data_IF_146088789882
#
_entry.id   IF_146088789882
#
_cell.length_a   1.000
_cell.length_b   1.000
_cell.length_c   1.000
_cell.angle_alpha   90.00
_cell.angle_beta   90.00
_cell.angle_gamma   90.00
#
_symmetry.space_group_name_H-M   'P 1'
#
loop_
_entity.id
_entity.type
_entity.pdbx_description
1 polymer ?
#
# COMPACT_ATOMS: atom_id res chain seq x y z
N UNK A 1 -24.82 -6.78 -6.04
CA UNK A 1 -24.44 -7.31 -7.63
C UNK A 1 -23.73 -5.38 -7.89
N UNK A 2 -22.57 -6.12 -8.03
CA UNK A 2 -21.59 -4.97 -7.91
C UNK A 2 -20.54 -4.78 -9.33
N UNK A 3 -20.71 -3.34 -9.80
CA UNK A 3 -20.65 -3.56 -11.65
C UNK A 3 -18.87 -3.03 -11.39
N UNK A 4 -18.43 -3.55 -12.51
CA UNK A 4 -16.57 -3.45 -12.27
C UNK A 4 -16.79 -1.64 -12.90
N UNK A 5 -16.22 -0.70 -12.49
CA UNK A 5 -16.38 0.68 -12.73
C UNK A 5 -14.49 0.67 -13.23
N UNK A 6 -14.37 1.05 -14.32
CA UNK A 6 -13.17 1.40 -14.52
C UNK A 6 -12.70 2.86 -13.99
N UNK A 7 -11.48 3.30 -13.31
CA UNK A 7 -11.04 4.05 -12.67
C UNK A 7 -10.82 4.72 -13.88
N UNK A 8 -11.19 6.18 -14.03
CA UNK A 8 -10.54 7.17 -14.73
C UNK A 8 -9.81 7.68 -14.54
N UNK A 9 -8.88 7.34 -14.92
CA UNK A 9 -7.48 8.68 -13.96
C UNK A 9 -7.72 9.81 -14.70
N UNK A 10 -7.67 11.12 -13.83
CA UNK A 10 -7.44 12.29 -14.20
C UNK A 10 -6.00 12.71 -15.23
N UNK A 11 -5.75 12.42 -16.15
CA UNK A 11 -4.33 12.88 -16.50
C UNK A 11 -4.41 14.30 -16.86
N UNK A 12 -3.82 15.14 -15.84
CA UNK A 12 -3.98 16.98 -15.72
C UNK A 12 -3.52 17.21 -17.40
N UNK A 13 -2.80 16.53 -18.26
CA UNK A 13 -2.88 17.65 -19.41
C UNK A 13 -3.52 16.70 -20.46
N UNK A 14 -4.59 16.09 -20.00
CA UNK A 14 -5.53 15.33 -21.27
C UNK A 14 -6.82 16.30 -20.59
N UNK A 15 -7.24 16.59 -19.83
CA UNK A 15 -8.10 17.00 -18.53
C UNK A 15 -8.33 17.86 -17.60
N UNK A 16 -7.70 19.09 -18.24
CA UNK A 16 -7.07 20.61 -17.26
C UNK A 16 -8.20 20.62 -16.54
N UNK A 17 -9.69 21.09 -17.36
CA UNK A 17 -10.80 21.69 -16.39
C UNK A 17 -11.30 20.45 -15.55
N UNK A 18 -11.45 19.23 -15.83
CA UNK A 18 -11.85 18.55 -14.58
C UNK A 18 -11.03 18.11 -13.73
N UNK A 19 -9.84 18.60 -13.74
CA UNK A 19 -8.20 18.26 -12.57
C UNK A 19 -9.43 20.03 -11.52
N UNK A 20 -8.92 21.17 -12.36
CA UNK A 20 -9.23 21.97 -11.87
C UNK A 20 -10.59 21.73 -10.75
N UNK A 21 -12.13 21.13 -11.26
CA UNK A 21 -13.30 20.85 -11.02
C UNK A 21 -13.08 19.94 -9.67
N UNK A 22 -11.84 19.09 -9.62
CA UNK A 22 -11.54 18.08 -8.57
C UNK A 22 -11.18 18.85 -7.21
N UNK A 23 -9.83 20.00 -7.66
CA UNK A 23 -9.24 20.26 -6.80
C UNK A 23 -9.84 21.44 -6.09
N UNK A 24 -11.14 21.97 -6.88
CA UNK A 24 -11.55 23.17 -6.06
C UNK A 24 -13.20 22.30 -5.37
N UNK A 25 -13.35 21.17 -5.46
CA UNK A 25 -13.89 20.54 -4.30
C UNK A 25 -12.92 19.91 -3.11
N UNK A 26 -12.27 19.30 -3.57
CA UNK A 26 -10.94 19.21 -2.67
C UNK A 26 -10.69 20.48 -1.47
N UNK A 27 -11.03 21.97 -2.42
CA UNK A 27 -10.55 23.36 -1.17
C UNK A 27 -11.90 23.40 -0.32
N UNK A 28 -12.86 23.47 -0.84
CA UNK A 28 -13.89 23.11 -0.34
C UNK A 28 -14.57 22.25 1.17
N UNK A 29 -14.20 21.04 1.00
CA UNK A 29 -13.82 20.10 2.08
C UNK A 29 -13.71 20.55 3.47
N UNK A 30 -14.41 20.25 4.15
CA UNK A 30 -14.22 20.44 5.59
C UNK A 30 -13.47 19.67 6.29
N UNK A 31 -14.08 18.42 6.45
CA UNK A 31 -13.32 17.19 7.22
C UNK A 31 -12.82 16.13 5.91
N UNK A 32 -11.43 16.27 5.97
CA UNK A 32 -10.63 15.94 5.22
C UNK A 32 -9.51 14.68 6.39
N UNK A 33 -9.56 13.61 6.19
CA UNK A 33 -8.63 12.54 6.26
C UNK A 33 -7.71 11.79 5.69
N UNK A 34 -6.54 12.13 6.20
CA UNK A 34 -5.25 11.90 4.66
C UNK A 34 -4.31 10.17 5.18
N UNK A 35 -4.10 9.71 4.36
CA UNK A 35 -3.70 8.02 3.82
C UNK A 35 -2.31 8.23 3.38
N UNK A 36 -1.03 8.00 3.97
CA UNK A 36 -0.06 8.41 3.32
C UNK A 36 1.42 7.44 3.44
N UNK A 37 2.27 7.29 2.39
CA UNK A 37 2.98 6.61 2.22
C UNK A 37 4.19 7.23 3.16
N UNK A 38 5.23 5.82 3.39
CA UNK A 38 7.01 6.96 3.78
C UNK A 38 7.41 7.19 2.73
N UNK A 39 7.02 6.86 1.27
CA UNK A 39 7.82 8.15 0.22
C UNK A 39 7.76 9.39 -0.03
N UNK A 40 6.86 10.19 0.96
CA UNK A 40 6.58 11.25 0.84
C UNK A 40 7.78 12.04 1.69
N UNK A 41 8.39 11.05 2.79
CA UNK A 41 10.26 11.20 3.42
C UNK A 41 10.97 11.12 2.77
N UNK A 42 11.72 10.48 1.52
CA UNK A 42 11.87 10.75 0.26
C UNK A 42 12.30 12.12 -0.19
N UNK A 43 11.80 13.49 0.38
CA UNK A 43 11.94 14.26 -0.25
C UNK A 43 13.24 14.88 0.22
N UNK A 44 12.61 14.23 1.44
CA UNK A 44 13.55 14.79 3.03
C UNK A 44 15.01 13.88 3.68
N UNK A 45 15.32 13.70 1.90
CA UNK A 45 16.29 12.32 2.16
C UNK A 45 16.53 11.36 2.94
N UNK A 46 15.45 10.94 3.99
CA UNK A 46 14.88 9.99 4.94
C UNK A 46 14.97 8.67 4.19
N UNK A 47 15.46 7.64 4.87
CA UNK A 47 15.60 6.52 4.05
C UNK A 47 14.72 5.39 4.19
N UNK A 48 13.66 5.37 3.17
CA UNK A 48 12.78 4.63 3.50
C UNK A 48 12.94 3.26 3.84
N UNK A 49 11.93 2.56 4.25
CA UNK A 49 11.50 0.97 4.87
C UNK A 49 12.32 -0.07 4.22
N UNK A 50 12.13 0.09 2.78
CA UNK A 50 12.89 -0.75 2.01
C UNK A 50 14.21 -0.61 1.77
N UNK A 51 14.84 0.72 1.89
CA UNK A 51 15.82 0.70 1.11
C UNK A 51 16.86 0.14 2.00
N UNK A 52 18.30 -0.12 1.40
CA UNK A 52 19.40 -0.84 2.21
C UNK A 52 19.94 -0.32 3.13
N UNK A 53 20.25 -0.73 3.94
CA UNK A 53 21.00 -0.23 5.38
C UNK A 53 21.98 -1.05 5.45
N UNK A 54 23.24 -0.71 5.01
CA UNK A 54 24.49 -1.17 5.92
C UNK A 54 24.25 -2.07 7.08
N UNK A 55 24.92 -3.36 7.36
CA UNK A 55 24.97 -4.26 8.46
C UNK A 55 26.61 -4.87 8.69
N UNK A 56 27.12 -4.41 9.62
CA UNK A 56 28.46 -4.82 9.44
C UNK A 56 29.15 -6.06 10.36
N UNK A 57 29.14 -6.67 9.95
CA UNK A 57 29.85 -8.47 10.23
C UNK A 57 31.54 -8.58 10.97
N UNK A 58 31.85 -7.26 11.58
CA UNK A 58 33.41 -7.61 11.83
C UNK A 58 33.82 -6.47 10.36
N UNK A 59 35.01 -7.19 9.70
CA UNK A 59 35.32 -6.91 8.57
C UNK A 59 34.35 -7.03 6.93
N UNK A 60 33.51 -7.46 7.33
CA UNK A 60 32.58 -7.44 6.16
C UNK A 60 31.00 -6.81 6.41
N UNK A 61 31.11 -6.16 5.27
CA UNK A 61 29.55 -5.27 5.21
C UNK A 61 29.23 -6.09 4.26
N UNK A 62 27.68 -6.21 4.94
CA UNK A 62 25.82 -7.01 4.43
C UNK A 62 25.34 -5.68 3.80
N UNK A 63 24.76 -5.26 3.37
CA UNK A 63 22.72 -4.82 2.71
C UNK A 63 22.38 -5.75 3.47
N UNK A 64 20.85 -5.16 4.08
CA UNK A 64 19.69 -5.52 3.99
C UNK A 64 18.19 -4.43 4.71
N UNK A 65 17.38 -4.78 3.90
CA UNK A 65 16.24 -4.05 4.02
C UNK A 65 16.25 -3.15 5.68
N UNK A 66 15.96 -1.91 6.07
CA UNK A 66 15.46 -1.59 6.94
C UNK A 66 14.09 -2.56 7.70
N UNK A 67 13.33 -3.01 6.64
CA UNK A 67 12.53 -3.80 7.29
C UNK A 67 12.61 -4.75 7.99
N UNK A 68 13.93 -5.65 7.08
CA UNK A 68 14.71 -6.69 7.23
C UNK A 68 14.69 -6.71 8.79
N UNK A 69 15.78 -6.00 9.16
CA UNK A 69 16.23 -5.51 10.77
C UNK A 69 15.05 -5.26 12.04
N UNK A 70 14.17 -4.61 11.30
CA UNK A 70 13.30 -4.41 11.80
C UNK A 70 12.32 -5.53 12.69
N UNK A 71 12.70 -6.87 11.65
CA UNK A 71 11.73 -8.11 11.85
C UNK A 71 12.74 -8.62 12.56
N UNK A 72 14.01 -8.69 12.39
CA UNK A 72 14.98 -9.67 12.59
C UNK A 72 15.59 -9.18 14.65
N UNK A 73 15.27 -7.87 14.71
CA UNK A 73 15.41 -6.73 15.99
C UNK A 73 14.21 -6.57 16.72
N UNK A 74 12.64 -7.95 16.21
CA UNK A 74 11.89 -7.25 16.53
C UNK A 74 11.62 -8.31 18.27
N UNK A 75 11.23 -7.43 19.40
CA UNK A 75 10.81 -8.18 20.68
C UNK A 75 9.81 -9.11 20.47
N UNK A 76 8.67 -9.21 19.74
CA UNK A 76 7.98 -10.32 19.41
C UNK A 76 8.36 -11.48 18.95
N UNK A 77 9.75 -10.88 18.11
CA UNK A 77 10.31 -12.51 17.51
C UNK A 77 11.21 -13.32 18.06
N UNK A 78 12.54 -12.55 19.03
CA UNK A 78 13.74 -12.17 19.49
C UNK A 78 13.40 -11.62 20.74
N UNK A 79 13.94 -12.94 21.58
CA UNK A 79 14.13 -12.74 23.41
C UNK A 79 15.15 -10.93 23.06
N UNK A 80 14.94 -10.41 24.20
CA UNK A 80 16.04 -9.71 23.86
C UNK A 80 17.94 -9.86 24.47
N UNK A 81 17.66 -11.23 25.72
CA UNK A 81 18.69 -12.00 25.64
C UNK A 81 19.27 -12.40 24.49
N UNK A 82 18.47 -13.00 23.22
CA UNK A 82 19.08 -13.28 21.96
C UNK A 82 19.35 -12.76 21.00
N UNK A 83 19.30 -11.68 20.86
CA UNK A 83 18.65 -9.96 20.06
C UNK A 83 21.08 -10.50 19.74
N UNK A 84 20.69 -10.71 18.27
CA UNK A 84 22.41 -10.10 17.57
C UNK A 84 22.74 -8.53 17.69
N UNK A 85 23.57 -8.42 18.63
CA UNK A 85 24.30 -7.07 19.49
C UNK A 85 24.64 -6.59 18.27
N UNK A 86 24.70 -6.82 16.45
CA UNK A 86 25.24 -6.28 15.67
C UNK A 86 23.91 -5.88 14.72
N UNK A 87 23.25 -6.87 14.57
CA UNK A 87 22.00 -6.22 13.64
C UNK A 87 21.20 -5.16 15.02
N UNK A 88 21.45 -5.43 15.72
CA UNK A 88 20.48 -4.02 17.34
C UNK A 88 21.74 -2.62 17.00
N UNK A 89 23.06 -3.45 16.64
CA UNK A 89 23.34 -1.78 16.30
C UNK A 89 23.27 -1.25 15.29
N UNK A 90 23.51 -2.11 14.12
CA UNK A 90 22.61 -1.43 12.75
C UNK A 90 21.65 -0.71 12.32
N UNK A 91 20.44 -1.45 13.30
CA UNK A 91 19.14 -1.22 12.94
C UNK A 91 19.35 0.34 14.12
N UNK A 92 19.92 0.43 14.93
CA UNK A 92 19.84 1.66 16.16
C UNK A 92 20.87 2.81 15.36
N UNK A 93 21.98 2.62 14.25
CA UNK A 93 22.23 3.58 13.70
C UNK A 93 21.44 3.84 12.40
N UNK A 94 20.58 3.06 11.95
CA UNK A 94 19.83 3.72 10.63
C UNK A 94 18.57 4.70 11.59
N UNK A 95 18.43 3.99 12.26
CA UNK A 95 17.23 4.79 12.82
C UNK A 95 17.14 6.25 13.66
N UNK A 96 18.76 6.32 14.53
CA UNK A 96 19.18 7.54 14.36
C UNK A 96 19.37 7.95 13.12
N UNK A 97 19.95 7.94 12.07
CA UNK A 97 20.25 8.90 10.80
C UNK A 97 18.81 9.19 10.59
N UNK A 98 18.18 8.36 10.93
CA UNK A 98 16.72 8.57 10.26
C UNK A 98 15.81 10.15 11.25
N UNK A 99 16.03 10.11 11.96
CA UNK A 99 15.60 11.24 13.25
C UNK A 99 16.21 12.13 13.15
N UNK A 100 17.91 11.94 12.54
CA UNK A 100 18.40 13.65 12.85
C UNK A 100 17.98 14.03 11.13
N UNK A 101 17.99 12.96 10.26
CA UNK A 101 17.63 13.83 9.03
C UNK A 101 16.01 14.22 8.97
N UNK A 102 15.00 13.73 10.19
CA UNK A 102 13.58 14.08 10.18
C UNK A 102 13.72 15.30 10.82
N UNK A 103 14.46 15.27 11.94
CA UNK A 103 14.68 17.10 12.38
C UNK A 103 15.11 18.13 11.71
N UNK A 104 15.90 18.03 10.88
CA UNK A 104 16.28 18.75 9.85
C UNK A 104 15.96 18.86 8.58
N UNK A 105 14.87 17.96 8.50
CA UNK A 105 13.97 18.20 7.25
C UNK A 105 13.03 19.71 7.18
N UNK A 106 13.05 19.85 6.09
CA UNK A 106 12.54 21.34 5.85
C UNK A 106 11.14 20.69 5.45
N UNK A 107 10.17 21.49 5.25
CA UNK A 107 8.71 21.56 5.05
C UNK A 107 8.75 21.46 3.40
N UNK A 108 8.21 20.35 3.19
CA UNK A 108 8.12 20.42 1.68
C UNK A 108 6.51 20.41 1.56
N UNK A 109 6.26 21.04 0.19
CA UNK A 109 5.08 21.55 0.01
C UNK A 109 3.68 20.45 0.47
N UNK A 110 3.56 19.42 0.28
CA UNK A 110 2.80 18.76 1.39
C UNK A 110 2.86 18.82 2.49
N UNK A 111 3.75 18.98 3.18
CA UNK A 111 3.70 18.81 4.71
C UNK A 111 3.31 20.29 5.29
N UNK A 112 3.55 21.45 4.20
CA UNK A 112 2.75 22.55 4.55
C UNK A 112 1.27 22.42 3.99
N UNK A 113 0.69 22.08 3.13
CA UNK A 113 -0.83 21.70 2.91
C UNK A 113 -1.49 20.83 4.09
N UNK A 114 -0.69 19.82 4.46
CA UNK A 114 -1.11 18.96 5.98
C UNK A 114 -1.28 20.33 7.06
N UNK A 115 -0.51 20.91 7.71
CA UNK A 115 -0.43 22.03 8.02
C UNK A 115 -1.57 23.24 8.15
N UNK A 116 -1.24 23.84 6.89
CA UNK A 116 -2.52 23.97 6.44
C UNK A 116 -4.07 23.88 6.95
N UNK A 117 -4.29 22.34 6.53
CA UNK A 117 -5.78 21.90 7.10
C UNK A 117 -5.61 21.98 8.30
N UNK A 118 -5.02 21.48 9.12
CA UNK A 118 -4.74 21.26 10.93
C UNK A 118 -4.96 22.38 11.11
N UNK A 119 -4.57 24.09 10.55
CA UNK A 119 -4.40 25.71 11.18
C UNK A 119 -6.15 25.40 10.89
N UNK A 120 -6.64 25.58 9.51
CA UNK A 120 -8.09 25.80 9.21
C UNK A 120 -8.81 24.48 9.74
N UNK A 121 -8.61 23.82 10.62
CA UNK A 121 -9.64 23.18 11.72
C UNK A 121 -10.18 21.84 10.52
N UNK A 122 -9.63 21.38 9.33
CA UNK A 122 -10.24 20.26 8.34
C UNK A 122 -9.58 19.35 8.54
N UNK A 123 -8.49 19.01 9.02
CA UNK A 123 -8.46 17.59 9.20
C UNK A 123 -8.87 17.00 10.15
N UNK A 124 -9.50 15.56 9.96
CA UNK A 124 -10.10 15.00 10.74
C UNK A 124 -8.81 13.83 11.70
N UNK A 125 -8.21 13.30 10.40
CA UNK A 125 -7.32 12.51 10.69
C UNK A 125 -6.22 12.12 9.89
N UNK A 126 -4.54 12.07 10.19
CA UNK A 126 -3.74 11.56 9.27
C UNK A 126 -2.75 10.31 9.56
N UNK A 127 -2.86 9.57 9.05
CA UNK A 127 -2.85 8.03 9.08
C UNK A 127 -1.45 7.92 8.16
N UNK A 128 -0.29 7.32 8.49
CA UNK A 128 1.11 7.50 8.15
C UNK A 128 1.87 5.89 8.92
N UNK A 129 2.78 5.31 6.79
CA UNK A 129 3.19 4.31 7.51
C UNK A 129 4.64 4.72 7.88
N UNK A 130 4.62 6.26 7.46
CA UNK A 130 6.52 6.46 8.32
C UNK A 130 6.00 7.22 9.75
N UNK A 131 7.49 6.45 10.20
CA UNK A 131 7.31 6.59 11.45
C UNK A 131 8.62 7.58 12.10
N UNK A 132 9.09 8.16 11.29
CA UNK A 132 10.03 9.35 11.74
C UNK A 132 9.36 10.42 13.05
N UNK A 133 8.37 10.82 12.27
CA UNK A 133 7.98 11.98 13.14
C UNK A 133 8.02 13.16 12.57
N UNK A 134 8.40 13.60 11.41
CA UNK A 134 8.61 14.59 10.62
C UNK A 134 7.41 15.40 10.38
N UNK A 135 6.36 14.92 10.71
CA UNK A 135 5.09 15.91 10.58
C UNK A 135 4.87 16.81 11.77
N UNK A 136 5.67 16.01 12.99
CA UNK A 136 5.14 16.77 14.72
C UNK A 136 6.06 17.75 14.36
N UNK A 137 7.56 17.48 13.87
CA UNK A 137 8.34 18.58 13.52
C UNK A 137 8.27 20.26 13.02
N UNK A 138 7.87 19.71 12.20
CA UNK A 138 6.87 21.08 11.21
C UNK A 138 5.60 21.76 12.71
N UNK A 139 5.19 20.52 12.23
CA UNK A 139 3.58 21.27 13.31
C UNK A 139 3.03 20.66 14.39
N UNK A 140 3.52 20.84 15.85
CA UNK A 140 3.32 19.74 16.75
C UNK A 140 1.72 19.81 17.22
N UNK A 141 1.19 20.65 16.46
CA UNK A 141 -0.17 20.55 16.71
C UNK A 141 -0.62 19.66 15.51
N UNK A 142 -0.03 18.89 14.90
CA UNK A 142 -0.70 17.94 13.47
C UNK A 142 -0.42 16.49 14.97
N UNK A 143 0.37 16.64 15.67
CA UNK A 143 0.64 15.31 16.78
C UNK A 143 -0.77 14.93 16.93
N UNK A 144 -1.56 15.19 17.33
CA UNK A 144 -2.98 14.81 18.25
C UNK A 144 -3.79 14.10 17.35
N UNK A 145 -3.27 14.40 16.09
CA UNK A 145 -4.40 14.07 14.64
C UNK A 145 -3.54 12.83 14.13
N UNK A 146 -2.06 12.75 14.21
CA UNK A 146 -1.29 11.88 13.43
C UNK A 146 -1.30 10.23 13.98
N UNK A 147 -2.02 8.97 13.31
CA UNK A 147 -1.77 7.74 13.10
C UNK A 147 -0.62 7.18 12.54
N UNK A 148 0.62 7.10 13.72
CA UNK A 148 1.90 5.99 12.73
C UNK A 148 1.57 4.64 12.90
N UNK A 149 1.23 3.86 11.84
CA UNK A 149 1.43 2.99 11.50
C UNK A 149 2.40 1.88 12.16
N UNK A 150 3.30 1.90 11.70
CA UNK A 150 4.98 1.67 11.77
C UNK A 150 5.67 1.60 13.31
N UNK A 151 5.06 2.86 14.38
CA UNK A 151 5.12 3.17 15.80
C UNK A 151 6.15 4.62 15.47
N UNK A 152 6.41 4.39 16.20
CA UNK A 152 7.25 6.31 16.76
C UNK A 152 8.95 6.71 17.07
N UNK A 153 9.88 6.26 15.86
CA UNK A 153 10.99 6.40 16.28
C UNK A 153 11.43 7.64 16.57
N UNK A 154 10.72 8.78 17.01
CA UNK A 154 11.14 10.00 17.92
C UNK A 154 11.62 9.65 19.43
N UNK A 155 11.10 8.00 19.95
CA UNK A 155 10.88 7.81 21.15
C UNK A 155 12.21 7.11 21.31
N UNK A 156 13.35 6.73 22.09
CA UNK A 156 13.96 5.57 22.24
C UNK A 156 13.86 5.04 23.92
N UNK A 157 13.45 3.48 23.91
CA UNK A 157 13.25 2.75 25.02
C UNK A 157 14.61 1.40 24.96
N UNK A 158 14.51 0.84 26.69
CA UNK A 158 15.18 -0.25 26.46
C UNK A 158 14.58 -1.29 26.11
N UNK A 159 15.15 -2.74 25.54
CA UNK A 159 14.43 -3.39 24.67
C UNK A 159 13.66 -4.92 25.44
N UNK A 160 13.81 -4.22 27.07
CA UNK A 160 12.75 -4.65 28.42
C UNK A 160 11.74 -4.10 28.15
N UNK A 161 10.80 -4.93 28.37
CA UNK A 161 9.07 -4.84 27.95
C UNK A 161 8.57 -4.20 29.77
N UNK A 162 9.55 -3.61 30.27
CA UNK A 162 9.31 -2.80 31.65
C UNK A 162 9.96 -1.21 31.16
N UNK A 163 10.68 -0.91 30.38
CA UNK A 163 11.46 0.73 30.13
C UNK A 163 10.66 1.33 30.07
N UNK A 164 10.01 2.72 30.52
CA UNK A 164 9.87 3.90 29.53
C UNK A 164 10.37 4.07 28.46
N UNK A 165 9.38 5.14 27.67
CA UNK A 165 10.21 5.61 26.73
C UNK A 165 10.51 6.87 27.07
N UNK A 166 11.52 7.20 26.19
CA UNK A 166 12.13 8.59 26.48
C UNK A 166 11.26 9.95 25.75
N UNK A 167 11.99 10.86 26.15
CA UNK A 167 11.11 11.71 25.23
C UNK A 167 11.92 12.21 23.53
N UNK A 168 11.40 12.84 23.21
CA UNK A 168 12.28 13.25 21.66
C UNK A 168 13.67 13.84 22.21
N UNK A 169 13.32 14.76 23.12
CA UNK A 169 14.86 15.53 23.60
C UNK A 169 15.74 14.67 24.21
N UNK A 170 15.54 13.68 25.27
CA UNK A 170 16.35 12.92 25.72
C UNK A 170 16.39 11.56 24.77
N UNK A 171 16.14 11.57 23.80
CA UNK A 171 16.26 10.43 22.51
C UNK A 171 17.42 10.76 21.47
N UNK A 172 17.32 12.17 21.36
CA UNK A 172 18.39 12.69 20.54
C UNK A 172 20.06 13.01 21.14
N UNK A 173 20.08 13.17 22.22
CA UNK A 173 21.34 12.75 23.30
C UNK A 173 21.59 11.15 22.82
N UNK A 174 21.34 9.67 22.49
CA UNK A 174 21.29 9.02 21.84
C UNK A 174 21.88 8.68 20.56
N UNK A 175 21.24 9.58 19.84
CA UNK A 175 21.81 9.87 18.16
C UNK A 175 23.33 9.74 17.97
N UNK A 176 23.99 10.79 18.49
CA UNK A 176 25.78 10.70 18.54
C UNK A 176 26.51 9.34 18.91
N UNK A 177 25.19 8.88 20.08
CA UNK A 177 26.01 7.53 20.84
C UNK A 177 25.98 6.43 19.13
N UNK A 178 24.66 6.31 18.86
CA UNK A 178 24.82 5.30 17.86
C UNK A 178 25.34 5.28 16.59
N UNK A 179 25.42 6.38 16.34
CA UNK A 179 26.57 6.78 15.06
C UNK A 179 27.76 6.40 15.04
N UNK A 180 28.33 6.98 16.12
CA UNK A 180 29.58 6.88 16.88
C UNK A 180 30.41 5.52 16.94
N UNK A 181 29.75 4.52 17.42
CA UNK A 181 30.05 2.97 17.33
C UNK A 181 29.38 2.01 17.63
N UNK A 182 28.78 1.84 16.20
CA UNK A 182 28.48 0.63 16.03
C UNK A 182 29.14 -0.66 16.77
N UNK A 183 30.16 -1.01 16.93
CA UNK A 183 30.96 -2.00 17.17
C UNK A 183 31.18 -1.64 18.60
N UNK A 184 31.40 -0.15 19.59
CA UNK A 184 31.77 -0.25 20.64
C UNK A 184 30.69 -0.35 21.87
N UNK A 185 29.58 -0.30 21.29
CA UNK A 185 28.15 -0.07 22.39
C UNK A 185 27.97 -1.60 22.93
N UNK A 186 28.51 -2.49 22.02
CA UNK A 186 28.40 -4.22 22.22
C UNK A 186 29.09 -4.68 23.77
N UNK A 187 30.13 -4.10 23.80
CA UNK A 187 30.89 -4.32 25.34
C UNK A 187 30.27 -4.55 26.48
N UNK A 188 29.44 -3.27 26.76
CA UNK A 188 29.40 -2.97 28.36
C UNK A 188 28.37 -3.47 29.03
N UNK A 189 28.07 -4.92 28.66
CA UNK A 189 26.96 -5.91 29.57
C UNK A 189 25.90 -5.77 30.11
N UNK A 190 25.52 -4.10 29.48
CA UNK A 190 24.34 -3.16 29.75
C UNK A 190 23.15 -3.54 28.32
N UNK A 191 22.32 -4.17 28.16
CA UNK A 191 21.52 -4.10 27.19
C UNK A 191 21.07 -2.66 26.38
N UNK A 192 21.96 -2.37 25.89
CA UNK A 192 21.62 -0.57 25.01
C UNK A 192 20.36 -0.42 24.78
N UNK A 193 20.41 0.46 24.61
CA UNK A 193 19.02 1.57 24.85
C UNK A 193 18.22 0.88 23.03
N UNK A 194 17.07 0.31 22.67
CA UNK A 194 17.01 0.48 21.64
C UNK A 194 15.92 0.64 20.98
N UNK A 195 15.81 1.45 20.17
CA UNK A 195 15.14 2.05 18.81
C UNK A 195 13.67 1.19 18.95
N UNK A 196 12.47 1.49 20.01
CA UNK A 196 11.15 0.74 19.81
C UNK A 196 10.68 0.71 18.97
N UNK A 197 10.84 0.43 17.61
CA UNK A 197 9.64 0.26 17.12
C UNK A 197 8.40 -0.55 17.60
N UNK A 198 7.49 -0.32 18.09
CA UNK A 198 6.37 -1.33 18.10
C UNK A 198 5.79 -1.04 16.68
N UNK A 199 6.18 -2.22 16.15
CA UNK A 199 5.84 -2.52 14.55
C UNK A 199 4.31 -2.91 14.59
N UNK A 200 3.68 -1.97 14.65
CA UNK A 200 2.46 -2.51 15.71
C UNK A 200 1.25 -2.84 15.00
N UNK A 201 1.33 -3.79 14.06
CA UNK A 201 0.32 -4.65 14.03
C UNK A 201 -0.61 -4.78 15.22
N UNK A 202 -0.51 -4.90 16.38
CA UNK A 202 -1.14 -4.85 17.55
C UNK A 202 -1.78 -3.23 17.67
N UNK A 203 -0.99 -2.27 17.10
CA UNK A 203 -1.56 -1.09 17.66
C UNK A 203 -3.05 -0.85 16.55
N UNK A 204 -2.49 -1.32 15.63
CA UNK A 204 -3.68 -1.53 14.57
C UNK A 204 -4.89 -2.35 15.14
N UNK A 205 -4.80 -3.11 16.15
CA UNK A 205 -6.00 -3.69 16.25
C UNK A 205 -6.71 -3.20 17.79
N UNK A 206 -8.07 -3.16 18.03
CA UNK A 206 -8.53 -2.79 18.79
C UNK A 206 -9.17 -1.14 19.24
N UNK A 207 -8.48 -0.76 20.50
CA UNK A 207 -8.97 0.54 20.00
C UNK A 207 -8.28 1.74 19.36
N UNK A 208 -6.97 1.90 18.97
CA UNK A 208 -6.73 2.54 17.68
C UNK A 208 -7.19 2.37 16.40
N UNK A 209 -7.74 1.48 16.08
CA UNK A 209 -8.88 0.86 14.73
C UNK A 209 -10.07 1.74 14.81
N UNK A 210 -10.74 1.53 16.05
CA UNK A 210 -11.92 2.13 16.14
C UNK A 210 -11.85 3.41 16.30
N UNK A 211 -10.71 4.71 16.74
CA UNK A 211 -11.19 5.97 16.69
C UNK A 211 -10.35 6.07 15.21
N UNK A 212 -9.91 5.13 14.34
CA UNK A 212 -9.54 5.64 13.09
C UNK A 212 -11.03 5.36 12.24
N UNK A 213 -11.31 4.42 12.65
CA UNK A 213 -13.02 4.02 11.54
C UNK A 213 -13.75 5.19 11.87
N UNK A 214 -14.15 5.83 13.67
CA UNK A 214 -14.81 6.62 13.93
C UNK A 214 -14.33 7.64 13.21
N UNK A 215 -13.28 8.70 13.01
CA UNK A 215 -12.70 9.83 12.49
C UNK A 215 -13.49 9.66 11.00
N UNK A 216 -12.91 8.51 10.06
CA UNK A 216 -13.57 8.45 8.86
C UNK A 216 -14.76 8.41 8.74
N UNK A 217 -15.41 7.63 9.50
CA UNK A 217 -17.32 7.60 9.20
C UNK A 217 -17.67 9.06 9.55
N UNK A 218 -16.71 10.26 10.10
CA UNK A 218 -16.78 11.65 9.83
C UNK A 218 -16.58 12.63 9.37
N UNK A 219 -15.45 11.61 7.88
CA UNK A 219 -14.68 12.29 6.63
C UNK A 219 -15.36 12.29 6.03
N UNK A 220 -15.69 13.69 5.29
CA UNK A 220 -15.92 13.75 4.04
C UNK A 220 -15.24 13.51 2.64
N UNK A 221 -13.25 13.24 2.89
CA UNK A 221 -12.99 12.78 2.05
C UNK A 221 -11.75 12.13 2.58
N UNK A 222 -11.60 10.91 2.16
CA UNK A 222 -10.28 10.27 2.61
C UNK A 222 -9.06 10.08 1.04
N UNK A 223 -8.14 11.02 1.02
CA UNK A 223 -7.16 11.10 0.65
C UNK A 223 -6.10 10.33 0.71
N UNK A 224 -5.58 9.21 -0.06
CA UNK A 224 -4.87 8.28 0.09
C UNK A 224 -3.57 8.90 -0.88
N UNK A 225 -2.40 9.21 -0.65
CA UNK A 225 -1.40 9.77 -0.65
C UNK A 225 0.20 9.23 -1.01
N UNK A 226 0.63 9.19 -2.12
CA UNK A 226 1.83 8.42 -1.91
C UNK A 226 1.68 7.04 -1.75
N UNK A 227 0.60 6.67 -1.57
CA UNK A 227 0.82 5.19 -0.65
C UNK A 227 0.61 3.66 -1.95
N UNK A 228 1.38 3.26 -1.76
CA UNK A 228 1.07 1.81 -2.80
C UNK A 228 -0.34 1.53 -2.31
N UNK A 229 -1.00 1.15 -3.06
CA UNK A 229 -2.15 0.42 -3.00
C UNK A 229 -2.46 -1.34 -2.98
N UNK A 230 -1.27 -2.27 -2.55
CA UNK A 230 -1.15 -3.31 -2.63
C UNK A 230 -2.42 -3.94 -1.59
N UNK A 231 -3.19 -5.51 -2.16
CA UNK A 231 -4.17 -5.94 -1.96
C UNK A 231 -3.15 -6.82 -0.49
N UNK A 232 -2.59 -6.90 -0.08
CA UNK A 232 -1.73 -7.74 1.24
C UNK A 232 -1.32 -7.05 2.13
N UNK A 233 -1.98 -6.79 3.03
CA UNK A 233 -1.17 -6.42 4.78
C UNK A 233 -2.44 -5.99 5.36
N UNK A 234 -2.48 -6.30 6.75
CA UNK A 234 -2.93 -5.23 7.90
C UNK A 234 -3.27 -4.21 7.44
N UNK A 235 -2.59 -3.49 6.96
CA UNK A 235 -2.11 -1.71 6.31
C UNK A 235 -3.44 -1.39 5.54
N UNK A 236 -3.22 -2.74 4.45
CA UNK A 236 -4.33 -2.23 3.07
C UNK A 236 -5.70 -2.42 3.31
N UNK A 237 -6.12 -3.76 4.30
CA UNK A 237 -7.12 -3.95 5.01
C UNK A 237 -7.64 -2.51 5.72
N UNK A 238 -6.85 -2.35 6.58
CA UNK A 238 -7.17 -0.54 7.31
C UNK A 238 -7.82 0.67 5.80
N UNK A 239 -7.06 0.09 5.31
CA UNK A 239 -7.08 1.53 3.98
C UNK A 239 -9.21 1.17 3.58
N UNK A 240 -8.95 0.20 3.10
CA UNK A 240 -10.11 -0.34 2.61
C UNK A 240 -11.04 -0.13 3.47
N UNK A 241 -11.19 -0.60 5.00
CA UNK A 241 -12.35 -0.37 5.68
C UNK A 241 -12.42 1.11 6.72
N UNK A 242 -11.51 1.75 6.23
CA UNK A 242 -11.51 3.54 6.63
C UNK A 242 -12.30 4.15 4.86
N UNK A 243 -12.03 3.59 3.49
CA UNK A 243 -12.85 3.61 2.73
C UNK A 243 -14.15 3.44 2.80
N UNK A 244 -14.56 1.97 2.78
CA UNK A 244 -15.76 1.70 3.47
C UNK A 244 -16.71 2.67 4.51
N UNK A 245 -16.09 2.96 5.45
CA UNK A 245 -16.67 4.42 6.29
C UNK A 245 -17.10 5.66 5.81
N UNK A 246 -15.83 5.76 4.82
CA UNK A 246 -16.11 7.12 4.29
C UNK A 246 -17.31 7.51 3.02
N UNK A 247 -17.07 6.34 2.59
CA UNK A 247 -18.48 5.81 1.75
C UNK A 247 -19.49 5.36 2.16
N UNK A 248 -19.67 5.20 3.21
CA UNK A 248 -20.86 5.11 3.91
C UNK A 248 -21.66 6.70 4.54
N UNK A 249 -21.26 7.73 4.85
CA UNK A 249 -21.07 9.38 4.90
C UNK A 249 -21.46 9.84 3.51
N UNK A 250 -21.20 9.17 2.48
CA UNK A 250 -21.73 9.32 1.06
C UNK A 250 -20.58 10.33 0.83
N UNK A 251 -19.06 10.28 1.29
CA UNK A 251 -17.70 10.62 1.29
C UNK A 251 -17.21 10.37 0.35
N UNK A 252 -15.93 10.88 -0.54
CA UNK A 252 -15.27 10.00 -1.47
C UNK A 252 -13.99 9.77 -1.04
N UNK A 253 -13.26 9.03 -1.95
CA UNK A 253 -11.94 8.19 -1.60
C UNK A 253 -11.09 8.74 -2.51
N UNK A 254 -10.20 9.61 -2.89
CA UNK A 254 -9.37 10.15 -3.84
C UNK A 254 -7.69 9.50 -3.58
N UNK A 255 -7.37 8.67 -4.66
CA UNK A 255 -5.99 8.49 -4.82
C UNK A 255 -5.27 8.92 -4.86
N UNK A 256 -4.02 10.00 -4.69
CA UNK A 256 -2.77 10.91 -5.22
C UNK A 256 -1.37 10.44 -5.06
N UNK A 257 -0.98 9.94 -6.89
CA UNK A 257 0.47 9.35 -6.79
C UNK A 257 0.48 9.16 -8.27
N UNK A 258 1.82 9.23 -8.95
CA UNK A 258 2.02 8.89 -9.96
C UNK A 258 2.01 7.02 -10.28
N UNK A 259 1.95 6.72 -9.42
CA UNK A 259 2.19 4.76 -9.34
C UNK A 259 0.81 4.90 -10.36
N UNK A 260 0.47 4.08 -11.02
CA UNK A 260 -0.64 3.30 -11.60
C UNK A 260 -1.34 2.35 -10.50
N UNK A 261 -2.80 2.47 -10.01
CA UNK A 261 -3.31 1.34 -9.23
C UNK A 261 -3.65 0.16 -10.04
N UNK A 262 -3.03 -0.94 -9.15
CA UNK A 262 -2.96 -2.14 -9.74
C UNK A 262 -4.35 -3.14 -9.26
N UNK A 263 -4.83 -4.06 -9.81
CA UNK A 263 -5.81 -5.07 -9.35
C UNK A 263 -6.97 -4.54 -9.04
N UNK A 264 -7.91 -5.57 -9.44
CA UNK A 264 -9.58 -5.03 -9.24
C UNK A 264 -9.87 -4.66 -7.61
N UNK A 265 -9.76 -5.08 -7.14
CA UNK A 265 -9.52 -5.18 -5.41
C UNK A 265 -10.11 -3.08 -5.18
N UNK A 266 -8.83 -2.59 -5.15
CA UNK A 266 -8.84 -0.94 -5.47
C UNK A 266 -9.94 -0.48 -5.88
N UNK A 267 -10.62 -0.60 -7.41
CA UNK A 267 -11.04 0.00 -8.29
C UNK A 267 -12.67 -0.13 -7.54
N UNK A 268 -12.80 -0.81 -6.23
CA UNK A 268 -14.01 -0.83 -5.28
C UNK A 268 -13.96 0.22 -4.09
N UNK A 269 -13.22 0.82 -4.18
CA UNK A 269 -12.65 1.87 -2.82
C UNK A 269 -12.26 2.95 -3.16
N UNK A 270 -11.63 3.27 -4.43
CA UNK A 270 -11.11 4.36 -4.91
C UNK A 270 -11.95 5.10 -5.87
N UNK A 271 -12.72 6.64 -5.76
CA UNK A 271 -13.58 7.02 -6.57
C UNK A 271 -13.14 7.85 -7.54
N UNK A 272 -11.51 8.30 -7.19
CA UNK A 272 -11.07 8.88 -7.97
C UNK A 272 -9.05 8.80 -7.96
N UNK A 273 -8.23 8.58 -9.22
CA UNK A 273 -7.16 8.49 -9.34
C UNK A 273 -6.38 9.83 -9.93
N UNK A 274 -5.84 10.47 -9.34
CA UNK A 274 -4.85 11.53 -9.59
C UNK A 274 -3.44 11.64 -9.88
N UNK A 275 -2.59 10.99 -11.11
CA UNK A 275 -1.57 10.53 -11.44
C UNK A 275 -0.46 11.79 -11.55
N UNK A 276 -0.59 13.03 -10.22
CA UNK A 276 0.52 13.32 -9.94
C UNK A 276 1.32 13.55 -8.90
N UNK A 277 2.52 14.12 -8.61
CA UNK A 277 3.00 13.88 -7.35
C UNK A 277 2.38 14.70 -6.13
N UNK A 278 2.40 14.13 -4.72
CA UNK A 278 1.72 15.08 -3.71
C UNK A 278 1.95 16.41 -3.48
N UNK A 279 3.51 16.80 -3.68
CA UNK A 279 3.88 18.22 -3.94
C UNK A 279 2.93 19.07 -4.70
N UNK A 280 2.40 18.96 -6.07
CA UNK A 280 2.32 19.45 -7.15
C UNK A 280 0.36 19.35 -6.54
N UNK A 281 0.02 17.98 -6.39
CA UNK A 281 -1.00 18.32 -5.40
C UNK A 281 -1.30 19.02 -4.69
N UNK A 282 -0.56 19.51 -3.56
CA UNK A 282 -0.63 20.40 -2.39
C UNK A 282 -0.80 21.57 -2.97
N UNK A 283 0.40 22.21 -4.10
CA UNK A 283 0.61 23.93 -4.22
C UNK A 283 -0.90 24.24 -5.41
N UNK A 284 -1.69 22.83 -5.65
CA UNK A 284 -2.93 22.78 -6.80
C UNK A 284 -4.30 23.42 -5.90
N UNK A 285 -4.09 22.43 -4.93
CA UNK A 285 -5.20 22.63 -3.26
C UNK A 285 -5.14 23.99 -2.54
N UNK A 286 -3.97 23.97 -2.16
CA UNK A 286 -3.78 25.70 -1.55
C UNK A 286 -3.67 26.64 -2.03
N UNK A 287 -3.44 26.79 -3.51
CA UNK A 287 -3.94 27.95 -4.61
C UNK A 287 -4.99 28.11 -5.09
N UNK A 288 -6.48 27.29 -4.71
CA UNK A 288 -7.91 26.73 -5.25
C UNK A 288 -8.23 27.39 -3.96
N UNK A 289 -7.80 27.35 -2.95
CA UNK A 289 -8.15 27.64 -1.26
C UNK A 289 -8.04 29.31 -1.72
N UNK A 290 -6.34 29.65 -1.67
CA UNK A 290 -6.60 30.65 -1.59
C UNK A 290 -7.44 31.59 -2.51
N UNK A 291 -7.61 31.70 -3.98
CA UNK A 291 -8.66 32.14 -4.65
C UNK A 291 -9.94 32.00 -3.80
N UNK A 292 -10.59 30.84 -3.47
CA UNK A 292 -11.88 30.87 -2.59
C UNK A 292 -11.78 32.00 -1.70
N UNK A 293 -10.89 31.95 -0.66
CA UNK A 293 -10.59 33.38 0.06
C UNK A 293 -10.39 34.59 -0.19
N UNK A 294 -10.19 35.09 -1.60
CA UNK A 294 -10.33 36.39 -2.46
C UNK A 294 -11.64 36.80 -3.02
N UNK A 295 -12.28 35.50 -3.36
CA UNK A 295 -13.65 35.36 -4.11
C UNK A 295 -14.66 35.44 -3.13
N UNK A 296 -14.61 35.41 -1.85
CA UNK A 296 -15.42 35.75 -0.91
C UNK A 296 -15.91 36.53 -0.41
N UNK A 297 -16.56 37.49 -1.43
CA UNK A 297 -17.13 38.88 -0.79
C UNK A 297 -18.38 38.97 -0.31
N UNK A 298 -19.43 37.66 -0.29
CA UNK A 298 -20.34 38.38 0.62
C UNK A 298 -21.87 37.48 -0.17
N UNK A 299 -21.62 36.02 -0.12
CA UNK A 299 -22.70 35.20 -0.21
C UNK A 299 -22.94 34.48 0.92
N UNK A 300 -23.95 34.59 1.88
CA UNK A 300 -23.86 34.18 3.17
C UNK A 300 -24.62 32.99 3.24
N UNK A 301 -23.67 32.24 3.83
CA UNK A 301 -23.75 31.14 5.03
C UNK A 301 -24.50 30.01 4.23
N UNK A 302 -24.25 29.57 2.71
CA UNK A 302 -24.85 28.53 2.12
C UNK A 302 -24.80 26.93 3.18
N UNK A 303 -25.23 26.27 3.85
CA UNK A 303 -25.47 25.08 5.01
C UNK A 303 -24.54 24.28 4.27
N UNK A 304 -23.75 23.40 4.58
CA UNK A 304 -23.26 22.30 3.89
C UNK A 304 -24.04 21.46 2.91
N UNK A 305 -24.02 21.11 1.80
CA UNK A 305 -24.52 20.08 1.19
C UNK A 305 -23.88 18.95 1.00
N UNK A 306 -24.55 17.86 1.38
CA UNK A 306 -24.15 16.62 1.37
C UNK A 306 -24.06 15.78 0.35
N UNK A 307 -25.01 16.21 -1.18
CA UNK A 307 -24.88 15.61 -2.05
C UNK A 307 -23.98 16.46 -2.82
N UNK A 308 -23.06 17.50 -2.74
CA UNK A 308 -21.79 18.42 -3.19
C UNK A 308 -21.27 17.05 -3.86
N UNK A 309 -20.49 15.68 -3.32
CA UNK A 309 -19.33 15.14 -3.74
C UNK A 309 -20.01 13.91 -4.62
N UNK A 310 -21.98 14.14 -4.06
CA UNK A 310 -22.55 13.01 -5.36
C UNK A 310 -22.35 14.11 -6.93
N UNK A 311 -22.59 15.07 -6.66
CA UNK A 311 -22.81 16.38 -8.00
C UNK A 311 -21.31 16.64 -8.36
N UNK A 312 -20.30 16.45 -7.70
CA UNK A 312 -18.86 15.97 -8.30
C UNK A 312 -18.80 15.11 -9.22
N UNK A 313 -18.97 14.25 -8.28
CA UNK A 313 -18.80 12.53 -9.11
C UNK A 313 -19.82 12.98 -10.39
N UNK A 314 -21.66 12.90 -10.21
CA UNK A 314 -22.04 12.60 -11.85
C UNK A 314 -21.34 13.74 -12.70
N UNK A 315 -21.05 15.15 -12.08
CA UNK A 315 -20.14 15.99 -13.00
C UNK A 315 -19.48 15.54 -13.99
N UNK A 316 -18.41 14.48 -13.16
CA UNK A 316 -17.19 13.91 -13.49
C UNK A 316 -17.36 12.58 -13.99
N UNK A 317 -18.40 12.00 -14.28
CA UNK A 317 -19.41 10.47 -14.85
C UNK A 317 -19.72 11.27 -15.99
N UNK A 318 -20.80 12.56 -16.31
CA UNK A 318 -21.35 12.89 -17.80
C UNK A 318 -20.51 13.35 -18.31
N UNK A 319 -19.33 13.90 -17.67
CA UNK A 319 -17.90 15.08 -18.83
C UNK A 319 -17.22 13.90 -19.63
N UNK A 320 -17.34 12.55 -19.15
CA UNK A 320 -16.70 11.53 -19.57
C UNK A 320 -17.57 11.21 -20.81
N UNK A 321 -18.32 11.61 -20.89
CA UNK A 321 -19.20 11.01 -22.31
C UNK A 321 -19.16 11.79 -23.66
N UNK A 322 -18.96 11.28 -24.49
CA UNK A 322 -18.43 11.60 -25.64
C UNK A 322 -19.73 13.25 -26.46
N UNK A 323 -19.69 13.95 -26.96
CA UNK A 323 -20.31 15.53 -26.59
C UNK A 323 -21.76 14.59 -27.65
N UNK A 324 -22.90 14.60 -27.70
CA UNK A 324 -23.70 13.81 -27.46
C UNK A 324 -24.39 14.91 -28.99
N UNK A 325 -23.84 14.30 -30.43
CA UNK A 325 -24.46 14.64 -31.53
C UNK A 325 -25.44 13.13 -31.62
N UNK A 326 -26.50 12.99 -30.60
CA UNK A 326 -28.02 12.53 -31.05
C UNK A 326 -28.59 11.89 -29.93
N UNK A 327 -29.99 12.76 -29.84
CA UNK A 327 -30.67 12.64 -29.10
C UNK A 327 -31.23 11.50 -28.81
N UNK A 328 -30.68 11.04 -28.09
CA UNK A 328 -31.77 10.06 -26.48
C UNK A 328 -32.14 10.69 -25.17
N UNK A 329 -33.12 10.88 -24.79
CA UNK A 329 -33.24 11.01 -23.29
C UNK A 329 -33.27 10.27 -22.49
N UNK A 330 -32.26 10.65 -21.59
CA UNK A 330 -32.11 9.16 -20.40
C UNK A 330 -32.39 10.36 -19.07
N UNK A 331 -33.15 9.92 -18.49
CA UNK A 331 -34.42 9.82 -17.52
C UNK A 331 -32.77 9.48 -15.98
N UNK A 332 -33.24 10.24 -15.49
CA UNK A 332 -32.06 10.47 -14.30
C UNK A 332 -32.78 9.32 -12.92
N UNK A 333 -31.97 8.21 -12.59
CA UNK A 333 -32.15 7.05 -11.45
C UNK A 333 -31.37 7.00 -10.77
N UNK A 334 -31.17 7.20 -9.30
CA UNK A 334 -30.27 6.99 -8.74
C UNK A 334 -30.35 5.24 -8.04
N UNK A 335 -28.99 4.92 -8.32
CA UNK A 335 -28.60 3.83 -7.21
C UNK A 335 -29.37 2.26 -7.89
N UNK A 336 -29.54 2.13 -8.90
CA UNK A 336 -29.98 0.58 -9.12
C UNK A 336 -30.41 0.55 -10.65
N UNK A 337 -29.83 0.33 -11.99
CA UNK A 337 -29.98 -0.14 -12.62
C UNK A 337 -28.94 -0.75 -13.80
N UNK A 338 -29.66 -2.13 -14.47
CA UNK A 338 -29.59 -2.89 -14.93
C UNK A 338 -28.48 -3.17 -15.80
N UNK A 339 -27.31 -4.28 -16.34
CA UNK A 339 -26.43 -4.16 -17.12
C UNK A 339 -27.55 -4.30 -19.01
N UNK A 340 -26.93 -3.30 -19.42
CA UNK A 340 -26.57 -3.52 -20.84
C UNK A 340 -25.79 -3.42 -21.58
N UNK A 341 -24.61 -4.34 -21.63
CA UNK A 341 -23.30 -4.29 -21.89
C UNK A 341 -23.44 -3.84 -24.04
N UNK A 342 -22.93 -2.95 -24.58
CA UNK A 342 -22.36 -2.07 -25.69
C UNK A 342 -21.02 -2.17 -25.73
N UNK A 343 -20.59 -3.62 -26.44
CA UNK A 343 -18.81 -3.99 -26.51
C UNK A 343 -18.12 -2.76 -26.84
N UNK A 344 -17.65 -1.95 -25.79
CA UNK A 344 -15.91 -1.12 -26.74
C UNK A 344 -15.04 -2.04 -25.93
N UNK A 345 -14.18 -2.15 -26.74
CA UNK A 345 -12.59 -2.78 -26.50
C UNK A 345 -11.81 -1.99 -25.68
N UNK A 346 -11.74 -2.18 -24.75
CA UNK A 346 -10.65 -1.69 -23.70
C UNK A 346 -9.06 -1.83 -24.10
N UNK A 347 -8.59 -0.77 -23.88
CA UNK A 347 -7.23 -0.06 -24.27
C UNK A 347 -6.47 -1.17 -23.78
N UNK A 348 -5.43 -1.75 -24.17
CA UNK A 348 -4.96 -2.95 -23.56
C UNK A 348 -3.88 -2.56 -22.87
N UNK A 349 -4.49 -2.88 -21.11
CA UNK A 349 -3.47 -2.58 -20.41
C UNK A 349 -2.72 -3.64 -20.78
N UNK A 350 -1.13 -4.15 -20.65
CA UNK A 350 -0.70 -5.15 -20.79
C UNK A 350 -0.67 -5.92 -19.27
N UNK A 351 -0.77 -7.06 -19.88
CA UNK A 351 -1.06 -8.51 -18.98
C UNK A 351 0.19 -8.84 -18.09
N UNK A 352 0.11 -8.45 -16.79
CA UNK A 352 0.83 -8.79 -15.72
C UNK A 352 0.84 -9.42 -14.36
N UNK A 353 1.48 -10.40 -13.84
CA UNK A 353 1.33 -11.01 -13.01
C UNK A 353 -0.14 -10.82 -11.65
N UNK A 354 -0.99 -11.35 -11.48
CA UNK A 354 -1.57 -10.68 -9.68
C UNK A 354 -1.03 -11.00 -8.82
N UNK A 355 0.25 -11.77 -9.02
CA UNK A 355 1.31 -12.03 -7.40
C UNK A 355 1.94 -11.65 -7.44
N UNK A 356 3.27 -11.42 -8.78
CA UNK A 356 4.42 -11.41 -8.97
C UNK A 356 4.73 -10.23 -9.70
N UNK A 357 3.58 -9.36 -10.66
CA UNK A 357 3.86 -7.97 -11.19
C UNK A 357 4.49 -8.05 -12.65
N UNK A 358 4.94 -9.05 -12.72
CA UNK A 358 5.71 -9.43 -13.71
C UNK A 358 4.47 -9.29 -15.37
N UNK A 359 5.25 -8.82 -16.14
CA UNK A 359 4.59 -8.38 -17.31
C UNK A 359 5.07 -9.05 -18.39
N UNK A 360 5.65 -10.51 -18.24
CA UNK A 360 6.25 -11.19 -19.55
C UNK A 360 5.34 -11.78 -19.36
N UNK A 361 4.83 -11.91 -21.13
CA UNK A 361 3.32 -12.56 -21.29
C UNK A 361 3.69 -14.28 -21.96
N UNK A 362 4.62 -14.01 -21.95
CA UNK A 362 5.14 -15.88 -22.37
C UNK A 362 5.45 -16.69 -21.00
N UNK A 363 5.22 -16.40 -19.57
CA UNK A 363 5.60 -16.77 -18.66
C UNK A 363 3.82 -16.19 -17.73
N UNK A 364 3.07 -16.10 -18.54
CA UNK A 364 1.49 -15.72 -17.95
C UNK A 364 0.81 -16.72 -18.08
N UNK A 365 -0.09 -17.72 -17.13
CA UNK A 365 -1.41 -18.08 -17.36
C UNK A 365 -2.57 -17.31 -17.16
N UNK A 366 -3.55 -17.60 -17.25
CA UNK A 366 -4.68 -16.58 -17.07
C UNK A 366 -6.11 -18.01 -16.06
N UNK A 367 -6.09 -17.77 -15.27
CA UNK A 367 -6.94 -18.40 -14.48
C UNK A 367 -8.35 -18.45 -14.81
N UNK A 368 -8.89 -19.44 -15.69
CA UNK A 368 -10.44 -19.49 -16.45
C UNK A 368 -11.37 -19.08 -15.58
N UNK A 369 -11.44 -19.19 -14.02
CA UNK A 369 -12.22 -18.92 -13.23
C UNK A 369 -12.14 -17.38 -13.02
N UNK A 370 -11.33 -16.78 -12.41
CA UNK A 370 -10.73 -15.33 -11.64
C UNK A 370 -10.71 -14.58 -13.14
N UNK A 371 -10.15 -14.90 -14.20
CA UNK A 371 -9.46 -13.99 -15.50
C UNK A 371 -8.32 -13.25 -14.87
N UNK A 372 -7.31 -13.70 -13.84
CA UNK A 372 -6.52 -13.46 -13.73
C UNK A 372 -5.37 -14.14 -13.63
N UNK A 373 -4.00 -12.89 -14.52
CA UNK A 373 -2.90 -14.20 -15.00
C UNK A 373 -1.48 -14.26 -13.54
N UNK A 374 -0.92 -15.51 -13.97
CA UNK A 374 -0.11 -15.59 -12.65
C UNK A 374 1.11 -15.87 -13.60
N UNK A 375 2.51 -15.76 -12.76
CA UNK A 375 3.44 -16.41 -13.32
C UNK A 375 4.11 -17.72 -12.98
N UNK A 376 3.83 -18.58 -14.37
CA UNK A 376 4.59 -19.86 -14.38
C UNK A 376 5.69 -20.08 -14.78
N UNK A 377 7.05 -20.71 -14.23
CA UNK A 377 8.34 -21.20 -14.07
C UNK A 377 8.37 -22.27 -14.61
N UNK A 378 9.68 -22.47 -15.77
CA UNK A 378 10.02 -23.99 -15.47
C UNK A 378 11.27 -24.40 -14.69
N UNK A 379 10.91 -25.42 -14.23
CA UNK A 379 12.26 -25.37 -13.12
C UNK A 379 13.66 -26.60 -14.17
N UNK A 380 14.09 -26.42 -13.84
CA UNK A 380 15.90 -27.03 -14.32
C UNK A 380 15.27 -28.34 -13.78
N UNK A 381 15.37 -29.50 -14.69
CA UNK A 381 15.17 -31.30 -13.98
C UNK A 381 16.23 -31.46 -12.84
N UNK A 382 17.40 -30.70 -12.99
CA UNK A 382 18.52 -30.61 -11.91
C UNK A 382 18.55 -30.67 -10.39
N UNK A 383 16.97 -29.54 -9.81
CA UNK A 383 16.62 -29.07 -8.51
C UNK A 383 15.59 -29.92 -7.61
N UNK A 384 16.32 -31.19 -8.18
CA UNK A 384 15.27 -32.42 -7.17
C UNK A 384 14.89 -31.70 -5.60
N UNK A 385 13.68 -31.42 -5.42
CA UNK A 385 13.47 -30.89 -4.08
C UNK A 385 13.48 -32.64 -3.32
N UNK A 386 14.06 -33.06 -2.49
CA UNK A 386 14.12 -33.81 -1.69
C UNK A 386 12.80 -33.64 -0.23
N UNK A 387 12.04 -34.17 -0.83
CA UNK A 387 10.61 -34.64 -0.42
C UNK A 387 10.16 -35.89 -0.27
N UNK A 388 10.18 -36.48 1.29
CA UNK A 388 9.74 -37.78 1.79
C UNK A 388 8.34 -37.96 1.38
N UNK A 389 8.05 -38.92 -0.13
CA UNK A 389 6.70 -39.03 -0.23
C UNK A 389 5.85 -40.23 1.34
N UNK A 390 4.92 -39.59 1.84
CA UNK A 390 4.05 -41.07 2.13
C UNK A 390 3.27 -41.55 1.67
N UNK A 391 2.97 -42.47 1.63
CA UNK A 391 2.23 -42.95 0.90
C UNK A 391 2.23 -43.75 -0.65
N UNK A 392 2.09 -45.31 -1.12
CA UNK A 392 2.16 -45.69 -2.27
C UNK A 392 0.69 -45.49 -3.05
N UNK A 393 1.03 -44.96 -4.41
CA UNK A 393 0.12 -44.78 -5.72
C UNK A 393 0.95 -45.73 -6.66
N UNK A 394 0.25 -46.45 -6.86
CA UNK A 394 0.78 -47.05 -8.48
C UNK A 394 0.38 -46.69 -9.38
N UNK A 395 1.75 -46.19 -10.06
CA UNK A 395 1.48 -45.65 -11.66
C UNK A 395 1.38 -47.08 -12.29
N UNK A 396 0.27 -46.97 -13.77
CA UNK A 396 0.26 -48.06 -14.86
C UNK A 396 1.15 -46.85 -15.62
N UNK A 397 2.13 -47.66 -16.47
CA UNK A 397 2.78 -46.84 -17.64
C UNK A 397 2.03 -47.90 -18.93
N UNK A 398 1.69 -47.15 -19.82
CA UNK A 398 1.04 -47.37 -21.48
C UNK A 398 2.28 -46.46 -22.65
N UNK A 399 2.83 -47.39 -23.69
CA UNK A 399 3.39 -47.25 -24.43
C UNK A 399 2.33 -46.48 -25.68
N UNK A 400 2.29 -45.76 -25.97
CA UNK A 400 2.99 -45.54 -28.30
C UNK A 400 2.68 -44.12 -28.15
N UNK A 401 3.52 -43.49 -28.57
CA UNK A 401 3.51 -41.94 -29.53
C UNK A 401 3.04 -42.10 -30.82
N UNK A 402 2.45 -41.61 -31.35
CA UNK A 402 2.45 -40.90 -33.05
C UNK A 402 3.09 -40.04 -32.74
N UNK A 403 4.60 -40.26 -33.53
CA UNK A 403 5.46 -38.54 -33.94
C UNK A 403 4.67 -37.75 -34.34
N UNK A 404 4.82 -36.57 -34.05
CA UNK A 404 5.07 -35.31 -35.23
C UNK A 404 4.80 -33.59 -34.05
N UNK A 405 5.64 -33.74 -33.18
CA UNK A 405 6.33 -33.12 -32.01
C UNK A 405 7.73 -32.95 -31.87
N UNK A 406 8.10 -31.58 -33.01
CA UNK A 406 9.28 -31.15 -32.85
C UNK A 406 10.46 -30.90 -31.33
N UNK A 407 10.01 -31.20 -30.26
CA UNK A 407 10.69 -31.47 -28.65
C UNK A 407 10.07 -32.79 -28.40
N UNK A 408 11.40 -33.22 -27.56
CA UNK A 408 11.64 -34.60 -27.01
C UNK A 408 10.97 -34.47 -25.64
N UNK A 409 9.70 -35.52 -25.67
CA UNK A 409 8.90 -35.69 -24.81
C UNK A 409 9.62 -36.83 -23.93
N UNK A 410 10.76 -35.97 -22.51
CA UNK A 410 10.93 -36.29 -21.62
C UNK A 410 10.90 -35.44 -20.35
N UNK A 411 9.94 -35.33 -19.79
CA UNK A 411 9.44 -35.20 -18.06
C UNK A 411 9.80 -33.41 -17.83
N UNK A 412 8.49 -32.82 -18.05
CA UNK A 412 8.76 -31.30 -17.41
C UNK A 412 7.86 -30.88 -16.20
N UNK A 413 8.00 -30.47 -15.04
CA UNK A 413 7.61 -30.04 -14.24
C UNK A 413 7.25 -28.73 -13.83
N UNK A 414 6.14 -28.50 -13.67
CA UNK A 414 5.61 -27.26 -13.38
C UNK A 414 5.70 -27.04 -12.00
N UNK A 415 6.38 -25.89 -11.73
CA UNK A 415 6.77 -25.72 -10.23
C UNK A 415 5.96 -24.29 -9.82
N UNK A 416 4.91 -24.38 -9.01
CA UNK A 416 4.35 -23.03 -8.49
C UNK A 416 4.86 -22.87 -6.95
N UNK A 417 5.65 -22.33 -6.84
CA UNK A 417 5.97 -22.18 -5.25
C UNK A 417 4.97 -21.67 -4.07
N UNK A 418 4.41 -22.93 -4.20
CA UNK A 418 3.34 -22.66 -2.77
C UNK A 418 3.82 -22.47 -1.38
N UNK A 419 3.45 -21.26 -1.13
CA UNK A 419 3.42 -21.48 0.40
C UNK A 419 2.43 -21.35 1.54
N UNK A 420 1.98 -22.48 2.05
CA UNK A 420 1.08 -22.40 3.21
C UNK A 420 0.80 -21.41 4.17
N UNK A 421 -0.44 -20.53 4.78
CA UNK A 421 0.24 -19.31 5.33
C UNK A 421 0.54 -19.75 7.06
N UNK A 422 0.96 -21.13 6.72
CA UNK A 422 2.08 -21.26 7.73
C UNK A 422 3.27 -21.74 6.92
N UNK A 423 3.81 -21.72 6.25
CA UNK A 423 5.29 -21.51 5.83
C UNK A 423 4.97 -23.40 4.83
N UNK A 424 4.61 -24.03 4.66
CA UNK A 424 4.84 -24.96 4.41
C UNK A 424 4.37 -25.36 2.86
N UNK A 425 5.55 -26.29 2.62
CA UNK A 425 4.98 -26.69 0.96
C UNK A 425 4.53 -27.84 0.80
N UNK A 426 3.79 -27.80 -0.19
CA UNK A 426 2.83 -28.90 -0.98
C UNK A 426 2.91 -29.37 -1.88
N UNK A 427 3.09 -30.87 -1.80
CA UNK A 427 3.29 -32.09 -2.81
C UNK A 427 3.05 -31.49 -4.62
N UNK A 428 3.89 -32.07 -5.49
CA UNK A 428 3.94 -32.18 -6.50
C UNK A 428 3.24 -32.85 -7.78
N UNK A 429 2.60 -32.37 -8.50
CA UNK A 429 1.73 -33.50 -9.82
C UNK A 429 2.47 -33.58 -10.43
N UNK A 430 2.79 -34.84 -11.14
CA UNK A 430 3.73 -35.36 -12.73
C UNK A 430 2.54 -34.39 -13.90
N UNK A 431 3.23 -34.18 -14.60
CA UNK A 431 1.88 -33.72 -15.65
C UNK A 431 2.27 -34.74 -16.89
N UNK A 432 1.24 -35.12 -17.99
CA UNK A 432 1.22 -34.88 -19.23
C UNK A 432 0.08 -34.00 -19.14
N UNK A 433 0.30 -32.96 -20.09
CA UNK A 433 -0.75 -31.38 -20.54
C UNK A 433 -1.66 -30.82 -19.35
N UNK A 434 -1.19 -29.24 -19.19
CA UNK A 434 -1.98 -28.74 -18.76
C UNK A 434 -3.11 -27.78 -19.43
N UNK A 435 -4.18 -28.37 -19.73
CA UNK A 435 -5.10 -27.59 -20.61
C UNK A 435 -6.09 -26.48 -19.64
N UNK A 436 -6.62 -26.36 -18.74
CA UNK A 436 -6.69 -25.00 -18.03
C UNK A 436 -6.66 -25.10 -16.45
N UNK A 437 -6.58 -23.81 -15.75
CA UNK A 437 -6.04 -23.20 -14.47
C UNK A 437 -7.45 -22.94 -13.69
N UNK A 438 -7.76 -23.78 -12.62
CA UNK A 438 -8.56 -22.88 -12.00
C UNK A 438 -8.32 -22.56 -10.26
N UNK A 439 -9.30 -21.57 -9.87
CA UNK A 439 -8.89 -21.28 -8.73
C UNK A 439 -10.59 -21.20 -8.08
N UNK A 440 -10.27 -22.18 -7.07
CA UNK A 440 -11.95 -22.59 -6.08
C UNK A 440 -12.03 -22.20 -4.95
N UNK A 441 -10.84 -21.11 -4.57
CA UNK A 441 -11.19 -19.93 -3.79
C UNK A 441 -10.86 -18.79 -3.60
N UNK A 442 -10.81 -17.33 -2.74
CA UNK A 442 -9.51 -16.63 -2.65
C UNK A 442 -8.56 -16.98 -1.59
N UNK A 443 -8.68 -18.53 -1.03
CA UNK A 443 -7.15 -18.82 0.09
C UNK A 443 -7.29 -20.35 -0.40
N UNK A 444 -7.56 -20.56 -1.35
CA UNK A 444 -6.69 -21.63 -1.70
C UNK A 444 -6.88 -22.05 -3.43
N UNK A 445 -5.63 -21.98 -4.34
CA UNK A 445 -5.92 -22.60 -5.15
C UNK A 445 -5.70 -24.35 -5.72
N UNK A 446 -6.94 -24.52 -6.06
CA UNK A 446 -6.62 -25.99 -6.32
C UNK A 446 -6.39 -26.65 -7.79
N UNK A 447 -5.36 -27.21 -7.91
CA UNK A 447 -5.42 -27.43 -9.64
C UNK A 447 -6.04 -28.94 -9.98
N UNK A 448 -6.80 -28.82 -10.93
CA UNK A 448 -7.06 -29.71 -11.24
C UNK A 448 -7.23 -30.47 -12.35
N UNK A 449 -5.83 -31.30 -13.16
CA UNK A 449 -6.10 -31.88 -14.26
C UNK A 449 -6.85 -32.27 -14.92
N UNK A 450 -7.46 -32.30 -15.90
CA UNK A 450 -8.99 -33.36 -16.45
C UNK A 450 -8.45 -33.48 -17.68
N UNK A 451 -8.38 -34.63 -17.88
CA UNK A 451 -8.12 -35.21 -19.59
C UNK A 451 -9.77 -35.68 -20.03
N UNK A 452 -9.85 -34.90 -21.51
CA UNK A 452 -10.84 -34.91 -22.37
C UNK A 452 -10.93 -35.96 -22.61
N UNK A 453 -12.35 -36.63 -22.70
CA UNK A 453 -12.61 -38.38 -23.25
C UNK A 453 -12.42 -38.64 -24.41
#
# INVERSE_FOLDING_TARGET
>A
MSTNHVLNGVRPEAAPARLAQVIDAIARTRHIMIACGDTLTREASITGIEDPVDVYYGRETRRSSLQTLLRECSPLQTSPDTLDQRLLASLNAAMAKRRIAARNCEAGPFLQFLSNLRTQGRLTAYLTTSFDGVEAVLNPDVDDRVFRLHGDNRTVRCCRTLCVAQSDEASAVYDGKFLEAPSAVVQTGFGGPLCSLELSETTLMGEGKKRLLASAATSQLLLIVDCPFKPRGPIDGLRFDLADEVHKGSGAVIHVGVESIRGKAPYTAIDLHLPITAACFAEYVDRAVEQLAFGDTGTDGEEYDPEFWYDVSISIFLSVLPEPGDHHHVQIVSNHLSSVAKNEEPLSLAQACDHCSASTPEYLAQCQICQSHFCFRRAPYNESPDVRLFGEVELCFVDRIDNDDPFEYEDAWVVFDFYSKNGHRLALATSDFIQSIWCNSKDYLTLIAMWPQ
#
